data_IF_223587939493
#
_entry.id   IF_223587939493
#
_cell.length_a   1.000
_cell.length_b   1.000
_cell.length_c   1.000
_cell.angle_alpha   90.00
_cell.angle_beta   90.00
_cell.angle_gamma   90.00
#
_symmetry.space_group_name_H-M   'P 1'
#
loop_
_entity.id
_entity.type
_entity.pdbx_description
1 polymer ?
#
# COMPACT_ATOMS: atom_id res chain seq x y z
N UNK A 1 -3.02 -34.60 24.31
CA UNK A 1 -3.82 -33.58 23.49
C UNK A 1 -2.49 -33.10 22.53
N UNK A 2 -2.39 -33.85 21.15
CA UNK A 2 -1.77 -33.56 20.54
C UNK A 2 -1.63 -32.02 19.98
N UNK A 3 -0.66 -31.72 19.97
CA UNK A 3 0.16 -30.17 19.45
C UNK A 3 -0.24 -30.39 18.20
N UNK A 4 -1.16 -29.39 17.29
CA UNK A 4 -1.25 -29.31 15.90
C UNK A 4 0.12 -28.75 15.93
N UNK A 5 0.68 -28.94 14.87
CA UNK A 5 2.35 -28.75 14.12
C UNK A 5 1.90 -27.02 14.09
N UNK A 6 2.81 -26.04 14.28
CA UNK A 6 2.83 -24.47 13.80
C UNK A 6 2.55 -24.65 12.18
N UNK A 7 1.79 -24.40 11.31
CA UNK A 7 1.65 -24.15 10.28
C UNK A 7 2.65 -23.44 9.81
N UNK A 8 3.88 -23.82 8.50
CA UNK A 8 4.44 -22.12 8.11
C UNK A 8 3.38 -21.48 7.37
N UNK A 9 4.04 -20.06 7.43
CA UNK A 9 3.43 -19.33 7.00
C UNK A 9 2.64 -18.77 5.97
N UNK A 10 3.32 -19.46 5.14
CA UNK A 10 2.81 -19.04 3.31
C UNK A 10 1.55 -20.06 3.01
N UNK A 11 1.25 -21.39 4.12
CA UNK A 11 0.23 -22.64 4.18
C UNK A 11 -0.65 -21.69 5.07
N UNK A 12 -0.32 -20.54 6.01
CA UNK A 12 -1.58 -20.21 6.60
C UNK A 12 -2.38 -19.14 5.98
N UNK A 13 -1.25 -18.31 5.21
CA UNK A 13 -1.90 -17.44 4.54
C UNK A 13 -2.50 -17.68 3.18
N UNK A 14 -2.58 -18.76 2.60
CA UNK A 14 -3.04 -19.69 1.16
C UNK A 14 -4.65 -20.20 1.92
N UNK A 15 -4.40 -20.36 3.62
CA UNK A 15 -6.14 -21.43 4.06
C UNK A 15 -6.36 -19.79 4.43
N UNK A 16 -5.91 -18.70 5.11
CA UNK A 16 -6.60 -17.58 5.10
C UNK A 16 -7.43 -16.99 3.79
N UNK A 17 -6.69 -16.87 2.78
CA UNK A 17 -6.96 -16.48 1.51
C UNK A 17 -8.21 -17.12 1.29
N UNK A 18 -8.28 -18.61 1.10
CA UNK A 18 -9.72 -19.16 1.16
C UNK A 18 -10.41 -19.03 2.00
N UNK A 19 -10.37 -18.76 3.37
CA UNK A 19 -10.98 -18.78 4.13
C UNK A 19 -11.71 -17.49 4.55
N UNK A 20 -11.48 -16.63 4.37
CA UNK A 20 -11.58 -14.80 4.66
C UNK A 20 -12.02 -14.68 3.45
N UNK A 21 -12.77 -13.85 3.43
CA UNK A 21 -13.55 -13.06 2.39
C UNK A 21 -12.54 -11.92 1.89
N UNK A 22 -12.23 -11.13 1.00
CA UNK A 22 -11.61 -10.19 1.14
C UNK A 22 -10.16 -10.29 1.51
N UNK A 23 -9.81 -11.19 2.09
CA UNK A 23 -8.43 -11.37 2.26
C UNK A 23 -7.83 -12.19 1.13
N UNK A 24 -6.67 -11.40 0.43
CA UNK A 24 -5.49 -12.10 -0.45
C UNK A 24 -3.97 -11.66 -0.24
N UNK A 25 -3.08 -12.32 -0.90
CA UNK A 25 -1.66 -12.21 -0.35
C UNK A 25 -1.43 -11.57 -1.65
N UNK A 26 -2.42 -12.35 -2.90
CA UNK A 26 -1.95 -11.50 -4.50
C UNK A 26 -1.71 -10.04 -4.38
N UNK A 27 -0.37 -9.77 -5.35
CA UNK A 27 -0.42 -8.35 -5.40
C UNK A 27 -0.92 -7.94 -6.60
N UNK A 28 -2.33 -8.80 -7.63
CA UNK A 28 -2.85 -8.44 -8.43
C UNK A 28 -4.60 -8.87 -8.20
N UNK A 29 -5.39 -8.17 -9.27
CA UNK A 29 -5.26 -6.37 -9.61
C UNK A 29 -6.74 -5.86 -8.23
N UNK A 30 -7.41 -6.48 -7.83
CA UNK A 30 -8.63 -5.82 -7.83
C UNK A 30 -8.45 -5.56 -6.11
N UNK A 31 -7.57 -5.93 -5.06
CA UNK A 31 -7.44 -4.89 -3.87
C UNK A 31 -6.78 -5.58 -2.93
N UNK A 32 -5.34 -5.47 -2.51
CA UNK A 32 -4.74 -6.08 -0.97
C UNK A 32 -6.28 -4.86 -0.40
N UNK A 33 -7.10 -5.49 0.21
CA UNK A 33 -7.66 -5.10 1.38
C UNK A 33 -7.37 -6.18 2.63
N UNK A 34 -6.47 -6.21 2.88
CA UNK A 34 -6.47 -6.53 4.52
C UNK A 34 -6.94 -6.00 5.00
N UNK A 35 -7.21 -4.50 4.74
CA UNK A 35 -7.89 -3.86 5.74
C UNK A 35 -9.29 -4.13 6.61
N UNK A 36 -9.83 -4.53 5.34
CA UNK A 36 -11.36 -5.13 4.96
C UNK A 36 -11.75 -6.10 6.12
N UNK A 37 -10.32 -7.33 5.87
CA UNK A 37 -10.70 -8.01 6.56
C UNK A 37 -10.34 -8.12 7.93
N UNK A 38 -9.74 -6.99 8.44
CA UNK A 38 -9.10 -7.00 10.05
C UNK A 38 -10.10 -7.34 10.76
N UNK A 39 -11.34 -7.38 10.80
CA UNK A 39 -11.98 -7.50 11.87
C UNK A 39 -11.92 -9.26 11.76
N UNK A 40 -12.52 -9.94 10.59
CA UNK A 40 -12.20 -11.37 10.15
C UNK A 40 -10.65 -11.93 10.85
N UNK A 41 -9.57 -11.33 10.67
CA UNK A 41 -8.65 -11.83 11.29
C UNK A 41 -8.29 -11.64 12.37
N UNK A 42 -9.01 -10.82 12.98
CA UNK A 42 -9.10 -10.59 14.79
C UNK A 42 -10.14 -11.74 15.07
N UNK A 43 -11.04 -12.55 14.67
CA UNK A 43 -11.87 -13.19 15.40
C UNK A 43 -10.83 -14.87 14.94
N UNK A 44 -10.30 -14.75 13.48
CA UNK A 44 -9.43 -15.77 13.64
C UNK A 44 -8.10 -16.45 14.73
N UNK A 45 -7.57 -15.15 15.01
CA UNK A 45 -6.59 -14.96 16.31
C UNK A 45 -7.11 -15.69 17.61
N UNK A 46 -8.22 -15.82 17.79
CA UNK A 46 -8.98 -15.87 19.15
C UNK A 46 -8.53 -17.55 19.04
N UNK A 47 -9.02 -18.39 17.97
CA UNK A 47 -8.65 -19.92 17.95
C UNK A 47 -7.57 -20.26 18.73
N UNK A 48 -6.56 -19.95 18.37
CA UNK A 48 -5.46 -20.63 19.23
C UNK A 48 -4.64 -19.25 19.90
N UNK A 49 -3.41 -19.66 20.35
CA UNK A 49 -2.06 -19.48 20.56
C UNK A 49 -1.33 -19.32 18.69
N UNK A 50 -1.45 -20.22 18.57
CA UNK A 50 -0.64 -20.54 17.16
C UNK A 50 -1.28 -20.00 16.31
N UNK A 51 -2.80 -19.78 16.17
CA UNK A 51 -3.13 -18.92 15.02
C UNK A 51 -2.86 -17.50 15.12
N UNK A 52 -3.34 -17.15 16.35
CA UNK A 52 -2.81 -15.39 16.84
C UNK A 52 -1.53 -14.94 16.69
N UNK A 53 -0.57 -16.57 17.00
CA UNK A 53 1.38 -16.25 16.14
C UNK A 53 0.92 -15.23 14.79
N UNK A 54 0.47 -16.60 13.97
CA UNK A 54 0.19 -16.62 12.78
C UNK A 54 -0.23 -15.39 11.76
N UNK A 55 -1.60 -14.84 12.79
CA UNK A 55 -2.55 -13.75 11.96
C UNK A 55 -1.58 -12.40 12.27
N UNK A 56 -0.51 -12.16 13.58
CA UNK A 56 0.18 -11.22 13.86
C UNK A 56 1.36 -10.87 12.90
N UNK A 57 2.12 -12.07 12.44
CA UNK A 57 3.25 -12.41 11.51
C UNK A 57 2.45 -11.64 10.65
N UNK A 58 0.93 -12.27 9.90
CA UNK A 58 0.98 -11.84 8.57
C UNK A 58 0.49 -10.30 8.56
N UNK A 59 -0.16 -9.83 9.46
CA UNK A 59 -0.50 -8.28 9.45
C UNK A 59 1.00 -7.92 9.62
N UNK A 60 1.71 -8.49 10.00
CA UNK A 60 3.44 -7.67 9.91
C UNK A 60 3.73 -7.30 8.99
N UNK A 61 3.89 -8.77 8.22
CA UNK A 61 4.30 -8.74 6.51
C UNK A 61 3.60 -7.38 5.83
N UNK A 62 2.19 -7.79 6.10
CA UNK A 62 1.25 -6.90 5.34
C UNK A 62 1.66 -5.01 5.46
N UNK A 63 1.12 -4.89 7.00
CA UNK A 63 2.00 -3.36 6.85
C UNK A 63 3.46 -3.24 6.24
N UNK A 64 4.72 -3.95 6.87
CA UNK A 64 5.72 -3.62 5.87
C UNK A 64 5.50 -3.77 4.33
N UNK A 65 5.40 -4.29 4.16
CA UNK A 65 4.69 -4.27 2.54
C UNK A 65 3.89 -3.21 2.07
N UNK A 66 2.82 -2.95 2.71
CA UNK A 66 1.97 -1.92 2.03
C UNK A 66 2.37 -0.40 2.44
N UNK A 67 2.79 0.35 1.79
CA UNK A 67 2.67 1.92 2.57
C UNK A 67 2.21 2.92 1.11
N UNK A 68 1.56 4.03 1.90
CA UNK A 68 0.64 5.27 1.11
C UNK A 68 1.32 6.42 1.34
N UNK A 69 1.77 6.72 0.10
CA UNK A 69 2.08 8.76 0.43
C UNK A 69 0.71 9.53 0.46
N UNK A 70 0.54 9.75 1.29
CA UNK A 70 -0.46 10.60 1.20
C UNK A 70 -0.18 12.44 1.09
N UNK A 71 -0.60 12.99 0.14
CA UNK A 71 -0.57 14.39 -0.14
C UNK A 71 -1.74 15.55 0.73
N UNK A 72 -1.52 15.74 1.57
CA UNK A 72 -2.81 16.43 2.00
C UNK A 72 -2.29 18.18 1.97
N UNK A 73 -0.56 18.75 1.89
CA UNK A 73 -0.51 19.96 1.66
C UNK A 73 0.39 20.53 0.66
N UNK A 74 1.00 18.85 0.43
CA UNK A 74 2.24 19.11 -0.73
C UNK A 74 3.77 20.39 -0.71
N UNK A 75 3.47 20.32 1.08
CA UNK A 75 4.63 21.25 1.70
C UNK A 75 6.61 20.60 1.99
N UNK A 76 7.18 21.57 1.96
CA UNK A 76 8.48 21.02 1.84
C UNK A 76 8.86 20.06 3.24
N UNK A 77 7.96 20.52 4.58
CA UNK A 77 7.90 19.63 5.72
C UNK A 77 7.44 18.33 5.38
N UNK A 78 6.32 18.16 4.76
CA UNK A 78 5.38 16.64 4.90
C UNK A 78 6.45 16.19 3.56
N UNK A 79 7.02 16.53 2.42
CA UNK A 79 7.87 16.53 1.24
C UNK A 79 9.19 15.50 1.72
N UNK A 80 9.81 16.14 2.89
CA UNK A 80 10.81 15.67 3.79
C UNK A 80 10.59 14.48 4.75
N UNK A 81 9.31 14.85 5.35
CA UNK A 81 8.74 13.59 6.18
C UNK A 81 8.35 12.49 5.50
N UNK A 82 7.87 12.86 4.15
CA UNK A 82 7.64 11.59 3.50
C UNK A 82 8.92 10.62 2.73
N UNK A 83 10.13 11.26 2.28
CA UNK A 83 11.45 10.75 2.13
C UNK A 83 11.95 10.14 3.53
N UNK A 84 12.30 10.38 4.09
CA UNK A 84 12.53 10.05 5.48
C UNK A 84 11.52 8.86 5.85
N UNK A 85 10.53 8.44 5.72
CA UNK A 85 10.00 7.41 5.65
C UNK A 85 10.04 6.23 4.80
N UNK A 86 10.15 7.11 3.16
CA UNK A 86 10.39 6.44 2.42
C UNK A 86 12.02 5.50 2.23
N UNK A 87 13.25 6.66 3.11
CA UNK A 87 14.29 5.43 2.99
C UNK A 87 14.56 4.42 4.40
N UNK A 88 13.66 4.75 5.21
CA UNK A 88 13.55 3.69 6.35
C UNK A 88 12.65 2.59 6.20
N UNK A 89 11.94 2.48 5.00
CA UNK A 89 11.22 0.95 4.76
C UNK A 89 10.83 0.44 2.98
N UNK A 90 11.33 1.73 2.24
CA UNK A 90 11.19 1.93 0.99
C UNK A 90 11.37 0.10 0.83
N UNK A 91 12.75 -0.09 0.57
CA UNK A 91 13.26 -1.60 0.19
C UNK A 91 12.35 -2.65 0.65
N UNK A 92 11.39 -2.64 1.74
CA UNK A 92 10.27 -3.82 1.95
C UNK A 92 9.27 -3.48 1.30
N UNK A 93 9.13 -2.20 0.56
CA UNK A 93 7.78 -2.16 0.28
C UNK A 93 7.09 -2.93 -1.08
N UNK A 94 6.26 -3.14 -1.25
CA UNK A 94 6.17 -4.29 -2.72
C UNK A 94 4.70 -3.62 -3.31
N UNK A 95 3.97 -2.56 -2.32
CA UNK A 95 2.62 -2.60 -2.57
C UNK A 95 2.79 -0.64 -2.22
N UNK A 96 2.36 0.47 -3.34
CA UNK A 96 2.45 1.58 -2.87
C UNK A 96 1.11 2.35 -3.36
N UNK A 97 0.75 3.16 -2.37
CA UNK A 97 -0.42 3.82 -2.82
C UNK A 97 -0.21 5.28 -2.90
N UNK A 98 -0.59 5.81 -3.76
CA UNK A 98 -0.70 7.32 -3.57
C UNK A 98 -1.97 8.20 -3.81
N UNK A 99 -2.33 8.98 -2.96
CA UNK A 99 -3.42 9.64 -2.62
C UNK A 99 -3.18 11.36 -2.53
N UNK A 100 -3.65 11.97 -3.82
CA UNK A 100 -3.64 13.09 -4.07
C UNK A 100 -4.94 14.03 -3.45
N UNK A 101 -6.24 13.62 -3.43
CA UNK A 101 -7.13 13.61 -3.07
C UNK A 101 -8.35 12.80 -2.06
N UNK A 102 -9.79 12.45 -2.18
CA UNK A 102 -10.72 11.29 -1.46
C UNK A 102 -10.83 11.21 -3.46
N UNK A 103 -11.32 10.17 -3.28
CA UNK A 103 -12.00 9.29 -4.29
C UNK A 103 -13.29 8.73 -3.09
N UNK A 104 -14.79 9.50 -3.55
CA UNK A 104 -15.81 8.99 -2.83
C UNK A 104 -15.80 7.34 -3.73
N UNK A 105 -16.99 6.83 -3.49
CA UNK A 105 -16.94 5.44 -4.18
C UNK A 105 -17.37 5.54 -5.35
N UNK A 106 -17.02 4.45 -6.50
CA UNK A 106 -17.38 4.28 -7.60
C UNK A 106 -18.39 4.84 -8.33
N UNK A 107 -18.46 5.73 -9.30
CA UNK A 107 -19.40 6.89 -9.41
C UNK A 107 -19.17 8.25 -8.88
N UNK A 108 -18.52 8.78 -7.91
CA UNK A 108 -18.62 10.39 -7.80
C UNK A 108 -16.90 10.83 -7.99
N UNK A 109 -16.76 12.00 -8.88
CA UNK A 109 -15.70 12.85 -9.38
C UNK A 109 -14.70 12.89 -8.22
N UNK A 110 -13.48 12.28 -8.57
CA UNK A 110 -12.79 12.79 -7.71
C UNK A 110 -12.42 14.28 -6.99
N UNK A 111 -11.93 14.58 -5.85
CA UNK A 111 -12.01 15.54 -5.09
C UNK A 111 -10.75 15.88 -4.75
N UNK A 112 -10.13 17.25 -5.29
CA UNK A 112 -8.76 17.42 -4.60
C UNK A 112 -8.70 17.78 -3.27
N UNK A 113 -7.71 17.14 -2.70
CA UNK A 113 -7.81 17.25 -0.98
C UNK A 113 -7.99 19.30 -0.66
N UNK A 114 -8.79 19.39 0.11
CA UNK A 114 -9.00 20.80 0.68
C UNK A 114 -7.97 21.77 0.84
N UNK A 115 -6.93 20.95 1.56
CA UNK A 115 -5.45 21.87 1.82
C UNK A 115 -4.25 21.70 0.94
N UNK A 116 -4.74 20.97 -0.50
CA UNK A 116 -3.85 20.97 -1.50
C UNK A 116 -3.40 22.49 -2.25
N UNK A 117 -2.41 23.11 -2.74
CA UNK A 117 -2.25 24.51 -3.32
C UNK A 117 -3.35 24.30 -4.56
N UNK A 118 -3.63 25.03 -5.34
CA UNK A 118 -3.96 25.55 -6.30
C UNK A 118 -2.71 25.05 -7.55
N UNK A 119 -1.92 25.98 -7.58
CA UNK A 119 -0.43 25.60 -7.98
C UNK A 119 -0.05 24.02 -7.89
N UNK A 120 0.12 22.92 -7.31
CA UNK A 120 0.17 21.60 -6.69
C UNK A 120 0.72 21.32 -8.61
N UNK A 121 0.15 21.35 -9.60
CA UNK A 121 0.51 20.58 -10.88
C UNK A 121 1.39 21.35 -11.21
N UNK A 122 2.26 22.32 -10.81
CA UNK A 122 3.50 23.21 -11.07
C UNK A 122 4.71 22.77 -10.32
N UNK A 123 4.33 21.93 -8.83
CA UNK A 123 4.90 22.01 -7.98
C UNK A 123 6.18 20.74 -8.09
N UNK A 124 6.94 20.71 -7.51
CA UNK A 124 8.53 19.72 -7.81
C UNK A 124 8.25 18.72 -6.81
N UNK A 125 7.55 17.62 -6.66
CA UNK A 125 7.37 16.83 -5.55
C UNK A 125 8.86 15.63 -5.59
N UNK A 126 9.78 16.09 -6.46
CA UNK A 126 10.85 14.99 -6.56
C UNK A 126 10.17 13.42 -6.83
N UNK A 127 9.87 12.70 -7.10
CA UNK A 127 9.26 11.98 -7.35
C UNK A 127 10.17 10.76 -7.26
N UNK A 128 11.20 10.53 -8.21
CA UNK A 128 12.53 10.12 -8.20
C UNK A 128 13.12 9.53 -6.88
N UNK A 129 13.25 11.17 -5.74
CA UNK A 129 13.58 10.71 -4.60
C UNK A 129 12.44 9.86 -3.71
N UNK A 130 11.10 9.85 -3.91
CA UNK A 130 10.42 9.21 -3.15
C UNK A 130 9.96 7.33 -3.99
N UNK A 131 11.15 7.01 -5.13
CA UNK A 131 9.84 5.92 -5.50
C UNK A 131 11.68 5.26 -5.61
N UNK A 132 12.45 6.01 -5.96
CA UNK A 132 13.79 5.31 -5.70
C UNK A 132 14.38 4.08 -4.72
N UNK A 133 14.17 4.72 -3.47
CA UNK A 133 14.31 3.51 -2.37
C UNK A 133 13.55 2.59 -2.16
N UNK A 134 12.23 2.46 -3.60
CA UNK A 134 11.57 1.30 -3.52
C UNK A 134 11.79 0.13 -5.24
N UNK A 135 12.96 -0.32 -5.00
CA UNK A 135 13.63 -1.21 -6.07
C UNK A 135 12.18 -2.01 -6.10
N UNK A 136 11.98 -2.93 -5.01
CA UNK A 136 10.99 -4.27 -5.11
C UNK A 136 9.38 -3.99 -4.91
N UNK A 137 8.98 -2.69 -5.40
CA UNK A 137 7.82 -2.00 -5.93
C UNK A 137 6.95 -3.39 -6.73
N UNK A 138 5.82 -4.21 -6.96
CA UNK A 138 5.23 -4.43 -7.37
C UNK A 138 3.48 -4.12 -7.93
N UNK A 139 3.26 -3.20 -6.83
CA UNK A 139 1.99 -2.77 -7.77
C UNK A 139 2.32 -1.07 -7.29
N UNK A 140 1.11 -0.48 -7.88
CA UNK A 140 1.30 1.10 -7.70
C UNK A 140 0.06 1.59 -8.25
N UNK A 141 -0.54 1.94 -6.96
CA UNK A 141 -2.44 2.17 -6.84
C UNK A 141 -2.22 3.50 -7.49
N UNK A 142 -2.69 3.82 -8.09
CA UNK A 142 -3.32 5.90 -8.33
C UNK A 142 -4.37 5.84 -8.35
N UNK A 143 -5.28 5.29 -7.71
CA UNK A 143 -7.05 5.50 -7.85
C UNK A 143 -7.24 6.75 -6.85
N UNK A 144 -6.37 7.54 -6.47
CA UNK A 144 -6.53 8.48 -5.72
C UNK A 144 -5.55 9.61 -6.13
N UNK A 145 -5.22 9.25 -7.41
CA UNK A 145 -4.60 10.23 -7.94
C UNK A 145 -5.82 11.14 -9.50
N UNK A 146 -5.66 12.56 -9.91
CA UNK A 146 -6.02 12.91 -10.77
C UNK A 146 -5.66 12.80 -12.40
N UNK A 147 -6.05 12.25 -12.81
CA UNK A 147 -5.50 11.22 -14.18
C UNK A 147 -5.05 12.41 -15.01
N UNK A 148 -5.61 13.87 -15.31
CA UNK A 148 -5.48 14.96 -15.63
C UNK A 148 -3.98 15.50 -14.81
N UNK A 149 -3.74 15.17 -13.81
CA UNK A 149 -2.02 16.02 -13.35
C UNK A 149 -1.30 15.43 -13.78
N UNK A 150 -0.18 15.93 -13.72
CA UNK A 150 0.98 16.21 -14.55
C UNK A 150 1.97 14.97 -13.79
N UNK A 151 1.57 14.98 -12.23
CA UNK A 151 2.04 14.12 -11.47
C UNK A 151 1.98 12.76 -11.43
N UNK A 152 0.33 12.65 -12.12
CA UNK A 152 0.10 11.06 -12.55
C UNK A 152 1.14 10.38 -13.31
N UNK A 153 1.71 11.45 -14.22
CA UNK A 153 2.57 10.76 -15.55
C UNK A 153 3.85 10.62 -14.90
N UNK A 154 4.44 11.62 -13.82
CA UNK A 154 5.36 11.76 -13.33
C UNK A 154 5.49 10.44 -12.30
N UNK A 155 4.98 9.81 -11.61
CA UNK A 155 4.82 8.95 -10.28
C UNK A 155 5.14 7.76 -11.38
N UNK A 156 4.28 7.36 -12.55
CA UNK A 156 4.54 6.44 -13.52
C UNK A 156 6.19 6.24 -13.94
N UNK A 157 6.91 7.49 -14.24
CA UNK A 157 7.78 7.30 -14.82
C UNK A 157 8.74 7.04 -13.69
N UNK A 158 8.66 7.91 -13.17
CA UNK A 158 9.97 7.17 -11.76
C UNK A 158 9.68 5.80 -11.66
N UNK A 159 8.75 4.95 -11.00
CA UNK A 159 8.34 3.52 -11.19
C UNK A 159 8.89 2.34 -12.51
N UNK A 160 8.64 2.88 -13.44
CA UNK A 160 9.17 2.37 -14.22
C UNK A 160 10.85 2.53 -14.12
N UNK A 161 11.47 3.59 -14.29
CA UNK A 161 12.77 3.88 -14.00
C UNK A 161 13.44 2.83 -12.98
N UNK A 162 12.77 3.17 -11.68
CA UNK A 162 13.12 2.41 -10.55
C UNK A 162 12.82 1.23 -10.05
N UNK A 163 11.63 0.73 -10.54
CA UNK A 163 11.03 -0.29 -10.16
C UNK A 163 10.77 -1.59 -11.08
N UNK A 164 11.58 -2.06 -11.13
CA UNK A 164 11.70 -3.82 -12.50
C UNK A 164 10.65 -4.45 -12.15
N UNK A 165 10.34 -4.73 -10.96
CA UNK A 165 9.43 -5.84 -10.64
C UNK A 165 7.77 -5.10 -10.68
N UNK A 166 7.74 -4.10 -11.00
CA UNK A 166 6.42 -3.90 -11.27
C UNK A 166 5.30 -4.26 -11.97
N UNK A 167 3.71 -4.75 -11.43
CA UNK A 167 3.44 -6.24 -11.98
C UNK A 167 1.96 -5.37 -12.49
N UNK A 168 1.90 -4.42 -11.35
CA UNK A 168 0.19 -3.68 -11.78
C UNK A 168 0.35 -1.88 -11.35
N UNK A 169 -1.17 -1.35 -12.10
CA UNK A 169 -1.14 -0.20 -12.08
C UNK A 169 -2.39 0.00 -11.53
#
# INVERSE_FOLDING_TARGET
MERVPSLPLPLFSSIVSFAVQDYTDQVLPETRRIHLAFNRLKDLSLVSKTWYSSVRELVYQFQRSTFTLKFQTASRHELLAMRRKVLERGRYVTDLRVSMGDVSSFGEYFRRGHRLPANLDTLELEWDALIAPMPGLRRLDLSEMPLSSPHTQKVVEAATKYCRELEAL
#
